data_IF_473241013645
#
_entry.id   IF_473241013645
#
_cell.length_a   1.000
_cell.length_b   1.000
_cell.length_c   1.000
_cell.angle_alpha   90.00
_cell.angle_beta   90.00
_cell.angle_gamma   90.00
#
_symmetry.space_group_name_H-M   'P 1'
#
loop_
_entity.id
_entity.type
_entity.pdbx_description
1 polymer ?
#
# COMPACT_ATOMS: atom_id res chain seq x y z
N UNK A 1 40.97 -0.66 -51.69
CA UNK A 1 39.72 -1.22 -51.84
C UNK A 1 39.11 -1.95 -51.21
N UNK A 2 37.74 -1.97 -50.82
CA UNK A 2 37.32 -3.22 -49.05
C UNK A 2 36.89 -4.47 -49.76
N UNK A 3 37.66 -5.65 -49.61
CA UNK A 3 37.03 -7.12 -50.43
C UNK A 3 36.00 -7.28 -50.13
N UNK A 4 35.46 -7.61 -51.26
CA UNK A 4 33.60 -8.05 -51.31
C UNK A 4 33.52 -9.24 -50.11
N UNK A 5 34.24 -9.70 -49.70
CA UNK A 5 34.06 -10.29 -48.81
C UNK A 5 34.08 -10.19 -47.25
N UNK A 6 34.82 -8.83 -47.08
CA UNK A 6 34.91 -8.37 -45.88
C UNK A 6 33.34 -7.32 -45.56
N UNK A 7 32.86 -7.33 -46.73
CA UNK A 7 31.45 -6.37 -47.00
C UNK A 7 30.58 -6.99 -46.44
N UNK A 8 30.31 -8.34 -47.18
CA UNK A 8 29.23 -9.28 -47.08
C UNK A 8 29.72 -10.04 -45.11
N UNK A 9 31.22 -10.20 -45.20
CA UNK A 9 30.98 -10.60 -43.86
C UNK A 9 30.62 -9.52 -43.04
N UNK A 10 30.79 -8.57 -42.62
CA UNK A 10 30.43 -7.56 -41.77
C UNK A 10 28.38 -7.73 -42.10
N UNK A 11 27.80 -7.57 -43.39
CA UNK A 11 26.59 -7.62 -43.70
C UNK A 11 25.90 -8.42 -42.98
N UNK A 12 26.66 -9.71 -42.63
CA UNK A 12 26.18 -10.90 -42.27
C UNK A 12 26.14 -10.85 -40.68
N UNK A 13 27.47 -10.20 -39.84
CA UNK A 13 27.61 -9.81 -38.42
C UNK A 13 26.85 -8.69 -37.87
N UNK A 14 26.38 -8.03 -38.71
CA UNK A 14 24.97 -6.74 -38.50
C UNK A 14 23.69 -7.70 -38.17
N UNK A 15 23.87 -8.59 -39.13
CA UNK A 15 22.18 -8.94 -39.11
C UNK A 15 22.29 -9.85 -38.07
N UNK A 16 22.83 -10.89 -38.11
CA UNK A 16 22.85 -12.31 -36.68
C UNK A 16 22.94 -10.66 -35.51
N UNK A 17 23.24 -9.78 -35.18
CA UNK A 17 23.60 -8.97 -34.13
C UNK A 17 22.14 -8.28 -33.72
N UNK A 18 21.49 -7.89 -34.67
CA UNK A 18 19.91 -7.22 -34.91
C UNK A 18 19.19 -8.71 -34.68
N UNK A 19 19.27 -9.58 -35.00
CA UNK A 19 18.62 -10.62 -34.59
C UNK A 19 18.54 -11.13 -33.02
N UNK A 20 19.57 -11.04 -32.80
CA UNK A 20 20.28 -11.36 -31.20
C UNK A 20 19.64 -9.97 -30.19
N UNK A 21 19.52 -9.25 -30.78
CA UNK A 21 18.80 -8.01 -30.38
C UNK A 21 17.42 -7.67 -29.94
N UNK A 22 16.80 -8.35 -31.18
CA UNK A 22 15.34 -8.36 -31.04
C UNK A 22 14.86 -9.35 -30.30
N UNK A 23 15.40 -10.56 -30.76
CA UNK A 23 15.03 -11.80 -29.71
C UNK A 23 15.05 -12.06 -28.27
N UNK A 24 15.66 -11.29 -27.55
CA UNK A 24 15.91 -10.98 -26.06
C UNK A 24 14.99 -10.68 -24.92
N UNK A 25 14.28 -9.44 -25.31
CA UNK A 25 13.36 -8.96 -24.55
C UNK A 25 11.82 -8.77 -24.20
N UNK A 26 11.76 -8.79 -26.13
CA UNK A 26 10.04 -8.72 -26.12
C UNK A 26 9.52 -9.99 -26.53
N UNK A 27 10.07 -10.76 -27.18
CA UNK A 27 9.64 -12.12 -26.99
C UNK A 27 9.26 -12.73 -25.62
N UNK A 28 10.03 -12.72 -24.97
CA UNK A 28 9.85 -13.37 -23.34
C UNK A 28 8.52 -12.89 -22.40
N UNK A 29 8.36 -11.31 -23.08
CA UNK A 29 7.38 -10.64 -22.37
C UNK A 29 6.38 -10.86 -22.72
N UNK A 30 6.29 -10.99 -24.29
CA UNK A 30 5.24 -11.81 -24.72
C UNK A 30 5.08 -13.74 -24.17
N UNK A 31 5.34 -14.05 -24.43
CA UNK A 31 5.24 -15.86 -24.15
C UNK A 31 4.71 -16.15 -22.85
N UNK A 32 5.38 -14.72 -21.77
CA UNK A 32 4.30 -14.59 -20.66
C UNK A 32 3.23 -14.39 -20.20
N UNK A 33 2.78 -13.20 -21.24
CA UNK A 33 1.07 -12.83 -21.42
C UNK A 33 0.54 -13.55 -22.14
N UNK A 34 0.90 -14.67 -23.18
CA UNK A 34 0.04 -15.39 -24.01
C UNK A 34 -0.20 -16.64 -22.52
N UNK A 35 0.74 -16.86 -21.61
CA UNK A 35 0.71 -18.08 -20.41
C UNK A 35 -0.35 -17.56 -19.52
N UNK A 36 -0.19 -16.32 -19.19
CA UNK A 36 -1.82 -15.49 -18.30
C UNK A 36 -3.15 -15.79 -18.83
N UNK A 37 -2.66 -15.63 -20.28
CA UNK A 37 -4.21 -15.52 -20.88
C UNK A 37 -4.73 -16.89 -21.15
N UNK A 38 -3.65 -17.58 -21.35
CA UNK A 38 -3.78 -19.02 -21.18
C UNK A 38 -4.29 -19.63 -20.03
N UNK A 39 -4.05 -19.26 -18.96
CA UNK A 39 -4.87 -19.61 -17.81
C UNK A 39 -5.51 -18.79 -17.25
N UNK A 40 -6.06 -17.65 -17.66
CA UNK A 40 -7.27 -17.20 -17.53
C UNK A 40 -8.51 -17.83 -18.30
N UNK A 41 -8.36 -18.37 -19.60
CA UNK A 41 -9.20 -18.68 -20.70
C UNK A 41 -9.85 -20.15 -19.93
N UNK A 42 -8.57 -21.01 -18.69
CA UNK A 42 -8.62 -22.15 -18.35
C UNK A 42 -9.44 -22.18 -16.82
N UNK A 43 -8.93 -21.00 -16.18
CA UNK A 43 -9.84 -20.56 -14.97
C UNK A 43 -11.61 -19.84 -15.14
N UNK A 44 -11.53 -19.54 -16.31
CA UNK A 44 -13.50 -19.18 -16.91
C UNK A 44 -13.89 -20.50 -16.90
N UNK A 45 -12.94 -21.63 -17.93
CA UNK A 45 -13.99 -22.41 -18.35
C UNK A 45 -14.26 -23.65 -16.85
N UNK A 46 -13.42 -23.40 -16.08
CA UNK A 46 -13.36 -24.23 -14.75
C UNK A 46 -14.93 -23.37 -13.71
N UNK A 47 -14.86 -22.00 -13.97
CA UNK A 47 -16.25 -21.55 -13.55
C UNK A 47 -17.59 -22.03 -13.78
N UNK A 48 -17.18 -22.24 -15.35
CA UNK A 48 -18.76 -22.47 -16.20
C UNK A 48 -19.18 -23.84 -16.00
N UNK A 49 -18.07 -24.66 -16.40
CA UNK A 49 -18.30 -26.34 -15.44
C UNK A 49 -18.80 -25.87 -14.22
N UNK A 50 -18.32 -25.84 -13.03
CA UNK A 50 -18.88 -25.80 -11.96
C UNK A 50 -20.16 -25.42 -11.98
N UNK A 51 -20.25 -23.82 -12.34
CA UNK A 51 -22.05 -23.71 -12.59
C UNK A 51 -22.44 -24.55 -12.98
N UNK A 52 -22.63 -25.11 -13.93
CA UNK A 52 -23.45 -26.03 -15.16
C UNK A 52 -23.35 -27.18 -13.88
N UNK A 53 -22.25 -27.91 -13.59
CA UNK A 53 -22.37 -29.22 -12.62
C UNK A 53 -23.01 -28.72 -11.36
N UNK A 54 -23.12 -27.75 -10.83
CA UNK A 54 -23.75 -27.28 -9.59
C UNK A 54 -25.21 -27.25 -10.01
N UNK A 55 -25.53 -26.68 -11.14
CA UNK A 55 -26.90 -25.92 -11.65
C UNK A 55 -28.04 -27.99 -11.81
N UNK A 56 -27.24 -28.93 -12.18
CA UNK A 56 -27.36 -29.80 -12.46
C UNK A 56 -27.31 -31.17 -11.40
N UNK A 57 -26.75 -30.09 -9.90
CA UNK A 57 -26.63 -30.68 -8.88
C UNK A 57 -25.73 -31.80 -8.39
N UNK A 58 -24.68 -31.78 -9.04
CA UNK A 58 -23.83 -32.64 -9.47
C UNK A 58 -22.84 -32.02 -9.12
N UNK A 59 -21.57 -32.49 -8.02
CA UNK A 59 -20.10 -31.94 -7.86
C UNK A 59 -19.65 -31.54 -8.26
N UNK A 60 -19.65 -29.93 -8.10
CA UNK A 60 -18.65 -29.20 -8.70
C UNK A 60 -17.42 -28.98 -8.19
N UNK A 61 -16.09 -29.80 -9.14
CA UNK A 61 -14.63 -29.63 -8.13
C UNK A 61 -13.61 -29.17 -9.19
N UNK A 62 -13.82 -28.29 -10.25
CA UNK A 62 -12.80 -27.92 -11.23
C UNK A 62 -12.46 -27.10 -10.32
N UNK A 63 -13.03 -26.09 -9.83
CA UNK A 63 -12.09 -24.43 -9.83
C UNK A 63 -11.39 -25.49 -8.51
N UNK A 64 -11.49 -26.33 -7.26
CA UNK A 64 -11.05 -26.82 -6.10
C UNK A 64 -9.67 -27.62 -6.76
N UNK A 65 -9.70 -28.07 -7.97
CA UNK A 65 -8.76 -29.12 -8.47
C UNK A 65 -7.57 -28.13 -9.21
N UNK A 66 -8.02 -27.03 -9.52
CA UNK A 66 -7.37 -26.15 -10.34
C UNK A 66 -6.71 -24.96 -9.38
N UNK A 67 -7.19 -24.92 -8.01
CA UNK A 67 -6.51 -23.74 -7.33
C UNK A 67 -5.09 -23.75 -7.15
N UNK A 68 -4.62 -25.08 -6.72
CA UNK A 68 -2.71 -25.23 -6.72
C UNK A 68 -2.24 -24.56 -7.66
N UNK A 69 -2.39 -24.75 -8.94
CA UNK A 69 -2.02 -24.35 -10.39
C UNK A 69 -2.36 -22.80 -10.35
N UNK A 70 -3.32 -22.62 -10.20
CA UNK A 70 -3.84 -21.03 -9.93
C UNK A 70 -2.47 -20.22 -9.18
N UNK A 71 -2.97 -20.45 -7.89
CA UNK A 71 -1.97 -20.24 -6.73
C UNK A 71 -0.64 -19.97 -6.99
N UNK A 72 0.11 -20.78 -7.58
CA UNK A 72 1.29 -21.05 -8.06
C UNK A 72 1.73 -20.23 -8.87
N UNK A 73 1.05 -19.39 -9.90
CA UNK A 73 1.13 -18.65 -10.70
C UNK A 73 1.08 -17.24 -10.35
N UNK A 74 -0.22 -17.13 -9.51
CA UNK A 74 -0.84 -15.72 -8.98
C UNK A 74 -0.03 -14.59 -8.09
N UNK A 75 1.05 -15.73 -7.50
CA UNK A 75 1.74 -15.81 -6.21
C UNK A 75 3.21 -14.74 -6.92
N UNK A 76 3.77 -15.18 -7.89
CA UNK A 76 5.01 -14.49 -8.61
C UNK A 76 4.79 -13.55 -8.82
N UNK A 77 5.84 -12.43 -7.98
CA UNK A 77 5.59 -11.09 -7.83
C UNK A 77 5.77 -10.17 -9.08
N UNK A 78 7.08 -11.01 -9.65
CA UNK A 78 7.00 -10.52 -11.26
C UNK A 78 6.49 -10.52 -11.90
N UNK A 79 5.03 -11.19 -11.73
CA UNK A 79 4.19 -11.81 -13.16
C UNK A 79 2.83 -10.61 -12.50
N UNK A 80 2.51 -10.07 -11.31
CA UNK A 80 1.37 -9.47 -10.90
C UNK A 80 1.18 -8.30 -11.49
N UNK A 81 1.85 -7.74 -11.94
CA UNK A 81 1.55 -6.32 -12.82
C UNK A 81 0.67 -6.84 -13.99
N UNK A 82 1.73 -8.19 -14.86
CA UNK A 82 1.14 -8.75 -15.88
C UNK A 82 -0.57 -9.34 -15.71
N UNK A 83 -0.26 -9.87 -14.55
CA UNK A 83 -1.54 -10.93 -14.41
C UNK A 83 -2.85 -9.84 -14.50
N UNK A 84 -2.65 -8.75 -13.61
CA UNK A 84 -3.34 -7.40 -13.84
C UNK A 84 -4.29 -6.86 -14.93
N UNK A 85 -2.71 -6.34 -15.76
CA UNK A 85 -3.02 -6.08 -17.19
C UNK A 85 -3.85 -6.81 -18.25
N UNK A 86 -3.37 -8.25 -17.70
CA UNK A 86 -4.24 -9.24 -19.15
C UNK A 86 -5.71 -9.31 -18.49
N UNK A 87 -6.36 -8.72 -17.46
CA UNK A 87 -7.77 -9.35 -16.41
C UNK A 87 -7.82 -9.82 -16.18
N UNK A 88 -6.87 -10.57 -14.85
CA UNK A 88 -7.40 -11.44 -14.39
C UNK A 88 -8.46 -11.03 -13.26
N UNK A 89 -8.19 -9.95 -13.15
CA UNK A 89 -9.39 -9.36 -11.88
C UNK A 89 -11.01 -9.88 -12.23
N UNK A 90 -11.61 -9.90 -13.14
CA UNK A 90 -13.08 -10.47 -13.33
C UNK A 90 -13.05 -11.71 -13.13
N UNK A 91 -11.91 -12.23 -13.40
CA UNK A 91 -12.13 -14.25 -13.42
C UNK A 91 -11.81 -14.05 -12.00
N UNK A 92 -11.07 -13.66 -11.20
CA UNK A 92 -11.14 -13.41 -9.90
C UNK A 92 -12.83 -13.63 -9.21
N UNK A 93 -12.84 -12.15 -9.52
CA UNK A 93 -14.71 -12.17 -9.52
C UNK A 93 -15.46 -13.15 -9.14
N UNK A 94 -15.36 -13.86 -10.44
CA UNK A 94 -16.20 -14.89 -10.95
C UNK A 94 -15.91 -16.25 -10.22
N UNK A 95 -15.03 -16.34 -9.40
CA UNK A 95 -14.47 -17.27 -8.46
C UNK A 95 -15.01 -17.04 -7.37
N UNK A 96 -15.05 -16.02 -7.29
CA UNK A 96 -15.62 -15.34 -5.69
C UNK A 96 -17.09 -15.54 -5.81
N UNK A 97 -18.17 -15.25 -6.56
CA UNK A 97 -19.39 -14.84 -7.04
C UNK A 97 -20.11 -15.93 -6.65
N UNK A 98 -21.22 -15.72 -6.01
CA UNK A 98 -21.36 -16.90 -5.37
C UNK A 98 -22.40 -17.58 -6.80
N UNK A 99 -22.66 -19.24 -6.19
CA UNK A 99 -23.21 -20.10 -7.22
C UNK A 99 -24.86 -19.66 -7.86
N UNK A 100 -25.40 -20.41 -8.91
CA UNK A 100 -26.66 -20.38 -9.10
C UNK A 100 -27.37 -20.40 -7.83
N UNK A 101 -27.34 -21.47 -6.85
CA UNK A 101 -28.11 -21.76 -5.82
C UNK A 101 -27.85 -20.45 -4.65
N UNK A 102 -27.02 -19.82 -4.64
CA UNK A 102 -27.06 -18.64 -4.27
C UNK A 102 -25.94 -19.19 -2.88
N UNK A 103 -25.30 -20.61 -2.75
CA UNK A 103 -24.10 -20.72 -1.91
C UNK A 103 -23.17 -20.10 -2.13
N UNK A 104 -22.13 -20.09 -1.34
CA UNK A 104 -20.58 -19.68 -1.38
C UNK A 104 -19.67 -20.65 -2.15
N UNK A 105 -18.96 -19.80 -2.93
CA UNK A 105 -17.85 -20.82 -3.52
C UNK A 105 -17.17 -21.66 -2.24
N UNK A 106 -16.43 -22.87 -2.25
CA UNK A 106 -15.66 -23.62 -1.69
C UNK A 106 -15.05 -22.50 -0.28
N UNK A 107 -14.69 -22.83 0.88
CA UNK A 107 -13.96 -21.98 2.11
C UNK A 107 -12.56 -21.96 1.60
N UNK A 108 -12.14 -22.60 0.75
CA UNK A 108 -10.23 -22.74 0.50
C UNK A 108 -10.36 -21.86 -0.57
N UNK A 109 -11.17 -21.34 -1.50
CA UNK A 109 -11.08 -20.89 -2.80
C UNK A 109 -11.17 -19.73 -2.05
N UNK A 110 -11.95 -19.14 -1.43
CA UNK A 110 -12.32 -17.72 -0.30
C UNK A 110 -11.39 -17.56 -0.27
N UNK A 111 -10.79 -18.32 0.93
CA UNK A 111 -9.18 -17.83 1.87
C UNK A 111 -7.89 -17.76 0.47
N UNK A 112 -7.83 -18.50 -0.54
CA UNK A 112 -6.78 -18.47 -1.30
C UNK A 112 -6.83 -17.09 -1.92
N UNK A 113 -7.75 -16.79 -2.43
CA UNK A 113 -8.09 -15.48 -3.38
C UNK A 113 -8.34 -14.54 -2.15
N UNK A 114 -8.68 -14.43 -1.21
CA UNK A 114 -8.59 -13.08 -0.45
C UNK A 114 -7.31 -13.16 0.25
N UNK A 115 -6.37 -13.86 0.32
CA UNK A 115 -5.12 -13.58 0.27
C UNK A 115 -4.12 -13.10 -0.73
N UNK A 116 -4.14 -13.95 -2.02
CA UNK A 116 -3.84 -12.82 -2.83
C UNK A 116 -3.88 -11.72 -3.58
N UNK A 117 -4.98 -11.31 -3.37
CA UNK A 117 -5.68 -10.10 -3.58
C UNK A 117 -5.08 -9.23 -2.19
N UNK A 118 -4.64 -9.46 -1.46
CA UNK A 118 -4.16 -8.90 -0.14
C UNK A 118 -2.71 -8.45 -1.21
N UNK A 119 -1.78 -9.35 -1.68
CA UNK A 119 -0.55 -9.48 -2.22
C UNK A 119 -0.16 -9.11 -3.31
N UNK A 120 -1.47 -8.32 -3.76
CA UNK A 120 -1.02 -7.28 -5.10
C UNK A 120 -0.36 -6.15 -5.32
N UNK A 121 -0.23 -5.33 -6.07
CA UNK A 121 0.17 -4.13 -5.83
C UNK A 121 -1.29 -3.33 -5.90
N UNK A 122 -1.11 -2.02 -5.53
CA UNK A 122 -2.67 -1.41 -5.59
C UNK A 122 -3.29 -1.11 -6.80
N UNK A 123 -4.19 -1.58 -7.00
CA UNK A 123 -5.50 -1.36 -7.94
C UNK A 123 -5.83 -0.14 -8.13
N UNK A 124 -5.80 0.65 -9.40
CA UNK A 124 -6.07 1.26 -9.91
C UNK A 124 -8.22 1.38 -9.67
N UNK A 125 -8.34 2.49 -9.52
CA UNK A 125 -9.91 2.68 -8.91
C UNK A 125 -10.92 2.27 -10.14
N UNK A 126 -10.31 2.51 -11.68
CA UNK A 126 -11.34 2.14 -13.21
C UNK A 126 -11.06 0.15 -13.26
N UNK A 127 -9.59 -0.31 -12.92
CA UNK A 127 -9.74 -1.71 -12.87
C UNK A 127 -11.00 -2.37 -11.99
N UNK A 128 -10.87 -1.98 -10.57
CA UNK A 128 -11.54 -2.42 -9.66
C UNK A 128 -13.21 -2.10 -10.28
N UNK A 129 -13.29 -1.07 -10.75
CA UNK A 129 -14.60 -0.98 -10.89
C UNK A 129 -15.08 -1.49 -12.27
N UNK A 130 -14.20 -2.11 -13.27
CA UNK A 130 -14.28 -2.94 -14.37
C UNK A 130 -14.32 -4.27 -14.25
N UNK A 131 -13.35 -4.56 -13.29
CA UNK A 131 -13.99 -6.25 -13.04
C UNK A 131 -14.86 -6.27 -11.46
N UNK A 132 -15.65 -5.51 -10.95
CA UNK A 132 -16.24 -5.33 -10.37
C UNK A 132 -15.87 -6.71 -9.24
N UNK A 133 -14.69 -6.73 -8.82
CA UNK A 133 -14.23 -7.22 -8.05
C UNK A 133 -14.75 -6.67 -6.04
N UNK A 134 -14.63 -5.85 -6.39
CA UNK A 134 -14.97 -4.99 -4.84
C UNK A 134 -16.65 -4.87 -4.68
N UNK A 135 -17.51 -5.53 -5.44
CA UNK A 135 -18.88 -5.93 -4.96
C UNK A 135 -18.40 -7.74 -4.61
N UNK A 136 -17.52 -8.38 -5.29
CA UNK A 136 -17.27 -9.86 -4.65
C UNK A 136 -17.04 -10.08 -2.99
N UNK A 137 -16.34 -9.17 -3.25
CA UNK A 137 -15.37 -8.96 -1.61
C UNK A 137 -16.50 -8.54 -0.83
N UNK A 138 -17.53 -7.67 -0.71
CA UNK A 138 -18.15 -6.57 -0.34
C UNK A 138 -19.21 -7.89 0.09
N UNK A 139 -19.56 -8.79 -0.87
CA UNK A 139 -20.61 -9.91 -0.94
C UNK A 139 -20.39 -10.90 0.67
N UNK A 140 -19.18 -11.39 -0.03
CA UNK A 140 -18.41 -12.33 1.17
C UNK A 140 -18.46 -11.42 2.97
N UNK A 141 -17.72 -10.43 2.27
CA UNK A 141 -17.62 -9.30 3.99
C UNK A 141 -18.95 -9.49 4.69
N UNK A 142 -20.02 -9.47 4.02
CA UNK A 142 -21.60 -9.24 4.62
C UNK A 142 -22.15 -10.78 4.63
N UNK A 143 -22.00 -11.86 4.20
CA UNK A 143 -22.59 -12.84 4.23
C UNK A 143 -22.44 -13.16 5.69
N UNK A 144 -23.63 -14.27 6.24
CA UNK A 144 -23.87 -14.38 7.61
C UNK A 144 -23.15 -15.78 7.82
N UNK A 145 -22.76 -16.68 6.52
CA UNK A 145 -21.91 -17.82 6.81
C UNK A 145 -20.44 -17.96 6.43
N UNK A 146 -19.94 -16.82 6.15
CA UNK A 146 -18.55 -16.40 5.83
C UNK A 146 -17.65 -16.21 7.41
N UNK A 147 -16.49 -17.07 6.91
CA UNK A 147 -15.02 -17.04 8.52
C UNK A 147 -14.65 -15.46 8.93
N UNK A 148 -14.70 -15.64 10.21
CA UNK A 148 -14.34 -14.15 10.79
C UNK A 148 -12.93 -13.68 10.23
N UNK A 149 -12.21 -14.85 10.04
CA UNK A 149 -10.62 -14.16 8.83
C UNK A 149 -10.75 -13.65 8.09
N UNK A 150 -11.67 -14.16 7.44
CA UNK A 150 -12.25 -13.50 5.38
C UNK A 150 -12.57 -12.85 5.89
N UNK A 151 -13.82 -12.32 6.97
CA UNK A 151 -14.52 -11.02 6.78
C UNK A 151 -13.50 -10.08 7.21
N UNK A 152 -12.24 -10.39 8.17
CA UNK A 152 -11.38 -9.47 8.36
C UNK A 152 -10.58 -8.95 7.56
N UNK A 153 -10.25 -10.19 6.44
CA UNK A 153 -9.41 -9.73 5.46
C UNK A 153 -10.37 -9.17 4.20
N UNK A 154 -11.48 -9.41 3.69
CA UNK A 154 -12.30 -8.49 3.01
C UNK A 154 -12.65 -7.26 3.63
N UNK A 155 -12.43 -7.32 4.56
CA UNK A 155 -13.27 -5.93 5.07
C UNK A 155 -11.52 -4.67 4.92
N UNK A 156 -10.51 -5.44 5.22
CA UNK A 156 -9.38 -4.79 5.01
C UNK A 156 -8.81 -4.36 3.22
N UNK A 157 -9.28 -5.19 2.47
CA UNK A 157 -9.21 -4.63 1.34
C UNK A 157 -10.37 -3.79 1.17
N UNK A 158 -11.61 -3.91 1.48
CA UNK A 158 -12.46 -3.00 1.35
C UNK A 158 -12.14 -1.63 1.22
N UNK A 159 -11.28 -1.71 2.79
CA UNK A 159 -11.07 -0.05 3.13
C UNK A 159 -9.99 0.31 2.34
N UNK A 160 -9.21 -0.84 2.29
CA UNK A 160 -7.74 0.20 0.73
C UNK A 160 -8.38 0.19 -0.23
N UNK A 161 -9.12 -0.29 -1.07
CA UNK A 161 -9.61 0.46 -2.27
C UNK A 161 -10.57 1.75 -2.04
N UNK A 162 -11.59 1.64 -1.34
CA UNK A 162 -12.46 2.78 -0.94
C UNK A 162 -11.67 3.89 -0.21
N UNK A 163 -10.81 3.84 0.58
CA UNK A 163 -10.09 4.84 0.53
C UNK A 163 -9.88 6.19 -0.18
N UNK A 164 -9.09 6.10 -1.46
CA UNK A 164 -8.52 7.07 -2.63
C UNK A 164 -10.02 7.69 -3.43
N UNK A 165 -11.33 6.54 -3.17
CA UNK A 165 -12.89 7.11 -3.67
C UNK A 165 -13.45 8.29 -2.67
N UNK A 166 -12.81 8.20 -1.30
CA UNK A 166 -13.52 8.82 -0.16
C UNK A 166 -12.02 10.16 0.01
N UNK A 167 -11.22 10.18 -0.37
CA UNK A 167 -10.00 10.93 0.42
C UNK A 167 -9.05 10.69 1.23
N UNK A 168 -9.59 9.66 1.84
CA UNK A 168 -9.24 9.55 2.99
C UNK A 168 -7.42 8.89 3.51
N UNK A 169 -6.72 9.50 3.91
CA UNK A 169 -5.06 8.96 3.51
C UNK A 169 -5.69 7.91 4.61
N UNK A 170 -4.54 7.26 4.05
CA UNK A 170 -4.08 5.93 5.04
C UNK A 170 -2.47 6.00 5.29
N UNK A 171 -1.75 7.07 5.00
CA UNK A 171 -0.15 6.99 5.23
C UNK A 171 -0.04 8.02 6.51
N UNK A 172 -0.76 7.96 7.70
CA UNK A 172 -0.28 8.40 8.90
C UNK A 172 1.43 8.79 9.50
N UNK A 173 2.15 7.45 8.69
CA UNK A 173 3.72 7.77 8.98
C UNK A 173 4.32 9.17 8.37
N UNK A 174 3.27 9.42 7.19
CA UNK A 174 3.62 10.70 6.48
C UNK A 174 3.16 12.12 6.28
N UNK A 175 1.85 12.02 7.20
CA UNK A 175 1.67 12.76 7.74
C UNK A 175 2.43 14.07 8.51
N UNK A 176 3.06 15.14 8.35
CA UNK A 176 3.70 16.06 8.89
C UNK A 176 3.01 16.12 10.60
N UNK A 177 4.36 16.54 11.37
CA UNK A 177 3.74 17.00 12.90
C UNK A 177 2.66 17.62 12.91
N UNK A 178 2.68 19.00 12.06
CA UNK A 178 1.88 20.31 11.88
C UNK A 178 0.11 19.38 11.78
N UNK A 179 0.10 18.93 10.45
CA UNK A 179 -1.12 17.91 10.34
C UNK A 179 -1.78 16.82 11.13
N UNK A 180 -1.08 16.04 11.83
CA UNK A 180 -1.21 15.82 13.38
C UNK A 180 -2.29 16.27 13.70
N UNK A 181 -0.76 17.88 14.61
CA UNK A 181 -1.31 18.74 15.48
C UNK A 181 -3.01 19.24 14.90
N UNK A 182 -3.42 19.28 13.95
CA UNK A 182 -4.48 19.98 13.13
C UNK A 182 -5.50 19.28 13.31
N UNK A 183 -5.14 18.04 12.91
CA UNK A 183 -6.64 16.85 12.78
C UNK A 183 -6.77 16.81 14.35
N UNK A 184 -5.81 16.26 15.49
CA UNK A 184 -6.36 16.44 17.09
C UNK A 184 -6.98 17.76 17.49
N UNK A 185 -6.40 18.70 16.90
CA UNK A 185 -7.41 20.08 17.20
C UNK A 185 -9.22 20.00 16.53
N UNK A 186 -9.02 19.35 15.07
CA UNK A 186 -10.08 19.64 14.72
C UNK A 186 -11.19 18.55 15.39
N UNK A 187 -10.71 17.32 16.11
CA UNK A 187 -11.39 16.20 16.41
C UNK A 187 -11.83 16.68 17.89
N UNK A 188 -11.23 17.95 18.17
CA UNK A 188 -12.15 18.59 19.85
C UNK A 188 -13.42 18.39 19.72
N UNK A 189 -14.15 17.97 20.61
CA UNK A 189 -15.36 17.77 21.20
C UNK A 189 -15.40 19.69 21.09
N UNK A 190 -16.57 19.93 19.83
CA UNK A 190 -17.27 21.34 20.41
C UNK A 190 -17.70 20.94 21.76
N UNK A 191 -17.59 21.94 22.52
CA UNK A 191 -17.99 21.74 23.99
C UNK A 191 -19.33 21.79 23.70
N UNK A 192 -19.73 20.58 24.28
CA UNK A 192 -21.64 21.09 24.76
C UNK A 192 -21.41 21.46 25.52
N UNK A 193 -22.62 22.70 25.05
CA UNK A 193 -23.13 23.69 25.95
C UNK A 193 -23.68 23.06 27.15
N UNK A 194 -22.95 23.12 28.04
CA UNK A 194 -23.94 22.22 29.36
C UNK A 194 -24.71 23.54 29.95
N UNK A 195 -26.36 22.80 28.94
CA UNK A 195 -26.81 23.41 30.11
C UNK A 195 -27.33 23.64 31.34
N UNK A 196 -27.40 25.34 31.63
CA UNK A 196 -27.82 25.85 33.27
C UNK A 196 -28.08 24.21 34.11
N UNK A 197 -27.10 23.85 34.69
CA UNK A 197 -27.85 23.54 36.24
C UNK A 197 -26.91 23.52 37.51
N UNK A 198 -26.03 24.49 37.64
CA UNK A 198 -25.45 24.38 39.05
C UNK A 198 -25.40 26.20 39.01
N UNK A 199 -25.93 26.25 40.43
CA UNK A 199 -26.03 27.51 40.97
C UNK A 199 -24.70 28.26 41.07
N UNK A 200 -24.83 29.78 40.35
CA UNK A 200 -23.97 30.87 40.50
C UNK A 200 -23.65 30.83 41.74
N UNK A 201 -22.35 30.67 42.27
CA UNK A 201 -22.02 31.01 43.25
C UNK A 201 -21.58 32.94 43.07
N UNK A 202 -22.24 33.58 43.80
CA UNK A 202 -21.80 34.98 43.44
C UNK A 202 -20.65 35.13 43.31
N UNK A 203 -20.40 36.05 42.17
CA UNK A 203 -18.93 36.71 41.97
C UNK A 203 -19.40 37.72 42.68
N UNK A 204 -18.85 37.26 43.88
CA UNK A 204 -18.23 38.68 44.96
C UNK A 204 -16.79 39.92 43.94
N UNK A 205 -17.33 40.57 43.46
CA UNK A 205 -16.58 41.34 42.60
C UNK A 205 -15.64 42.02 43.94
N UNK A 206 -14.39 41.35 43.59
CA UNK A 206 -12.96 42.25 44.40
C UNK A 206 -12.19 42.63 43.29
N UNK A 207 -11.45 43.62 44.07
CA UNK A 207 -11.03 44.33 43.41
C UNK A 207 -9.88 44.45 42.77
N UNK A 208 -9.05 44.66 41.29
CA UNK A 208 -8.02 44.46 41.14
C UNK A 208 -7.11 44.24 40.91
N UNK A 209 -6.28 43.70 41.90
CA UNK A 209 -4.57 43.31 42.18
C UNK A 209 -4.34 41.81 42.28
N UNK A 210 -4.50 40.92 41.34
CA UNK A 210 -3.73 39.76 41.07
C UNK A 210 -3.88 39.08 39.75
N UNK A 211 -3.12 39.89 39.30
CA UNK A 211 -2.41 38.49 38.25
C UNK A 211 -1.43 37.79 38.60
N UNK A 212 -1.97 36.81 37.39
CA UNK A 212 -1.39 35.16 37.92
C UNK A 212 -1.80 34.30 39.22
N UNK A 213 -2.94 33.86 39.23
CA UNK A 213 -3.01 32.33 39.61
C UNK A 213 -4.44 31.84 39.27
N UNK A 214 -4.45 30.20 38.62
CA UNK A 214 -5.54 29.89 38.74
C UNK A 214 -5.73 29.60 39.71
N UNK A 215 -7.30 30.26 40.43
CA UNK A 215 -7.74 30.30 41.98
C UNK A 215 -8.40 28.96 41.96
N UNK A 216 -7.83 27.71 42.15
CA UNK A 216 -8.26 26.30 42.54
C UNK A 216 -9.00 26.98 43.81
N UNK A 217 -9.80 26.42 43.71
CA UNK A 217 -10.95 26.87 45.79
C UNK A 217 -10.16 25.99 46.51
N UNK A 218 -9.47 26.66 47.22
CA UNK A 218 -9.04 26.38 48.42
C UNK A 218 -9.93 25.05 48.93
N UNK A 219 -9.09 24.21 49.67
CA UNK A 219 -10.07 23.23 50.37
C UNK A 219 -10.65 23.39 51.10
N UNK A 220 -11.93 23.16 51.42
CA UNK A 220 -12.76 24.20 52.17
C UNK A 220 -12.95 22.98 53.48
N UNK A 221 -12.58 24.23 54.68
CA UNK A 221 -12.07 23.43 56.14
C UNK A 221 -13.20 22.70 56.91
N UNK A 222 -13.24 22.14 57.89
CA UNK A 222 -14.68 21.69 58.52
C UNK A 222 -15.65 22.77 59.20
N UNK A 223 -16.31 22.98 58.75
CA UNK A 223 -17.66 24.06 59.34
C UNK A 223 -17.94 25.16 58.14
N UNK A 224 -17.14 25.50 57.18
CA UNK A 224 -17.57 25.75 55.93
C UNK A 224 -18.67 25.14 55.20
N UNK A 225 -19.75 26.43 54.69
CA UNK A 225 -20.41 26.25 53.74
C UNK A 225 -20.26 25.17 52.56
N UNK A 226 -20.52 24.31 52.89
CA UNK A 226 -20.34 23.06 51.42
C UNK A 226 -19.13 22.25 51.97
N UNK A 227 -18.47 21.77 53.12
CA UNK A 227 -17.85 21.29 53.45
C UNK A 227 -18.21 19.65 53.60
N UNK A 228 -17.84 18.73 53.70
CA UNK A 228 -17.92 17.43 53.29
C UNK A 228 -17.57 16.60 54.12
N UNK A 229 -17.75 15.94 55.30
CA UNK A 229 -16.92 14.70 55.65
C UNK A 229 -16.41 13.66 54.82
N UNK A 230 -17.50 13.51 54.12
CA UNK A 230 -16.84 12.17 53.23
C UNK A 230 -16.59 12.63 52.32
N UNK A 231 -15.19 12.17 51.19
CA UNK A 231 -14.88 12.09 50.08
C UNK A 231 -15.67 11.56 48.82
N UNK A 232 -15.72 12.86 48.33
CA UNK A 232 -16.63 13.26 46.88
C UNK A 232 -15.77 12.37 45.68
N UNK A 233 -16.76 11.92 45.11
CA UNK A 233 -16.33 10.92 43.89
C UNK A 233 -15.35 12.32 42.86
N UNK A 234 -14.07 11.79 42.08
CA UNK A 234 -13.63 12.89 41.56
C UNK A 234 -14.59 13.17 40.50
N UNK A 235 -14.68 14.17 40.03
CA UNK A 235 -15.36 14.07 38.11
C UNK A 235 -14.28 14.04 37.30
N UNK A 236 -14.77 12.97 36.41
CA UNK A 236 -13.92 13.12 35.38
C UNK A 236 -13.51 14.48 34.73
N UNK A 237 -12.09 14.18 34.46
CA UNK A 237 -11.49 15.56 33.96
C UNK A 237 -12.15 15.62 32.39
N UNK A 238 -12.10 16.89 32.12
CA UNK A 238 -12.01 17.29 30.61
C UNK A 238 -11.01 17.65 29.96
N UNK A 239 -9.99 17.85 30.87
CA UNK A 239 -8.58 18.32 30.32
C UNK A 239 -8.14 17.48 29.08
N UNK A 240 -8.38 17.56 27.71
CA UNK A 240 -7.14 16.85 26.58
C UNK A 240 -6.21 16.94 26.68
N UNK A 241 -5.29 16.43 26.63
CA UNK A 241 -3.97 16.53 26.35
C UNK A 241 -3.75 16.53 25.02
N UNK A 242 -3.86 17.85 24.19
CA UNK A 242 -3.62 18.24 22.93
C UNK A 242 -2.24 19.40 22.90
N UNK A 243 -1.57 19.20 23.64
CA UNK A 243 -0.57 20.27 24.09
C UNK A 243 0.79 19.19 24.21
N UNK A 244 1.02 18.94 22.91
CA UNK A 244 2.37 18.16 23.20
C UNK A 244 3.89 18.57 23.62
N UNK A 245 3.78 17.44 24.86
CA UNK A 245 5.25 18.42 25.19
C UNK A 245 6.12 18.92 23.84
N UNK A 246 7.19 20.05 24.27
CA UNK A 246 8.45 19.84 23.42
C UNK A 246 9.65 19.34 23.78
N UNK A 247 10.35 18.35 22.89
CA UNK A 247 11.04 17.92 23.31
C UNK A 247 12.37 19.01 23.59
N UNK A 248 13.33 18.75 24.78
CA UNK A 248 14.32 19.35 25.09
C UNK A 248 15.64 19.11 24.41
N UNK A 249 15.51 18.43 23.31
CA UNK A 249 16.53 18.40 22.57
C UNK A 249 16.71 19.02 21.16
N UNK A 250 16.55 20.27 20.67
CA UNK A 250 16.87 20.54 19.24
C UNK A 250 17.88 20.00 18.45
N UNK A 251 17.69 18.86 18.15
CA UNK A 251 18.83 18.25 16.91
C UNK A 251 17.74 18.45 15.90
N UNK A 252 17.35 19.34 15.02
CA UNK A 252 17.04 19.29 13.47
C UNK A 252 17.52 17.93 12.93
N UNK A 253 16.49 17.25 12.99
CA UNK A 253 16.45 15.62 11.45
C UNK A 253 16.80 16.78 10.26
N UNK A 254 16.97 17.65 10.08
CA UNK A 254 17.18 18.49 8.58
C UNK A 254 18.99 18.45 8.88
N UNK A 255 19.61 17.80 9.44
CA UNK A 255 21.12 18.31 9.05
C UNK A 255 21.33 16.75 9.32
N UNK A 256 20.87 16.21 9.40
CA UNK A 256 21.62 14.53 9.34
C UNK A 256 20.99 14.28 7.91
N UNK A 257 20.25 14.70 7.67
CA UNK A 257 19.90 14.38 6.26
C UNK A 257 20.80 15.67 4.82
N UNK A 258 20.95 16.49 5.31
CA UNK A 258 22.15 17.06 4.68
C UNK A 258 23.43 16.76 4.61
N UNK A 259 23.91 16.12 5.81
CA UNK A 259 25.23 15.48 5.69
C UNK A 259 25.23 14.13 5.07
N UNK A 260 23.86 13.36 5.02
CA UNK A 260 24.06 12.02 4.07
C UNK A 260 23.90 12.24 2.67
N UNK A 261 23.15 12.97 2.61
CA UNK A 261 23.15 14.34 0.87
C UNK A 261 24.36 14.56 0.72
N UNK A 262 25.39 15.17 1.49
CA UNK A 262 26.71 15.46 1.31
C UNK A 262 27.52 14.29 0.90
N UNK A 263 27.15 13.36 1.63
CA UNK A 263 27.87 11.80 1.49
C UNK A 263 27.90 11.39 0.55
N UNK A 264 26.63 10.86 0.49
CA UNK A 264 26.55 10.89 -0.97
C UNK A 264 26.85 11.40 -2.69
N UNK A 265 26.83 12.53 -2.31
CA UNK A 265 27.41 13.46 -3.43
C UNK A 265 28.56 13.12 -3.85
N UNK A 266 29.32 13.25 -2.62
CA UNK A 266 30.94 13.02 -2.52
C UNK A 266 31.33 11.37 -3.78
N UNK A 267 30.34 10.59 -2.76
CA UNK A 267 30.25 9.25 -3.58
C UNK A 267 30.03 8.93 -4.99
N UNK A 268 29.34 9.35 -5.35
CA UNK A 268 28.79 9.74 -6.84
C UNK A 268 30.09 10.47 -7.69
N UNK A 269 30.30 11.54 -6.92
CA UNK A 269 31.46 12.59 -7.85
C UNK A 269 32.74 11.46 -7.89
N UNK A 270 33.19 10.95 -6.71
CA UNK A 270 34.36 9.81 -6.96
C UNK A 270 33.98 8.81 -7.94
N UNK A 271 32.53 8.30 -8.13
CA UNK A 271 32.57 7.29 -9.34
C UNK A 271 32.97 7.83 -10.45
N UNK A 272 31.87 8.90 -11.26
CA UNK A 272 32.19 9.31 -11.82
C UNK A 272 33.99 9.68 -12.43
N UNK A 273 34.48 10.33 -11.94
CA UNK A 273 36.08 10.64 -11.31
C UNK A 273 36.75 9.56 -12.40
N UNK A 274 36.42 8.29 -11.23
CA UNK A 274 37.23 7.04 -11.32
C UNK A 274 36.75 6.03 -13.02
N UNK A 275 35.50 6.62 -13.12
CA UNK A 275 34.56 5.98 -14.75
C UNK A 275 35.42 7.10 -15.44
N UNK A 276 35.63 8.33 -15.44
CA UNK A 276 36.41 9.00 -16.60
C UNK A 276 37.86 8.39 -16.59
N UNK A 277 38.61 8.49 -15.61
CA UNK A 277 40.23 8.06 -15.91
C UNK A 277 40.10 6.43 -16.32
N UNK A 278 39.44 5.74 -16.06
CA UNK A 278 39.23 4.39 -16.86
C UNK A 278 38.50 4.66 -18.19
N UNK A 279 38.11 5.37 -18.39
CA UNK A 279 37.72 5.71 -19.95
C UNK A 279 39.15 6.36 -20.73
N UNK A 280 39.97 7.29 -19.56
CA UNK A 280 41.24 7.46 -20.63
C UNK A 280 42.48 6.34 -20.45
N UNK A 281 42.57 5.61 -19.55
CA UNK A 281 43.28 4.68 -19.78
C UNK A 281 42.64 3.36 -20.83
N UNK A 282 42.15 3.78 -21.71
CA UNK A 282 41.29 2.50 -22.53
C UNK A 282 43.24 2.26 -23.28
N UNK A 283 43.56 0.65 -22.76
CA UNK A 283 44.52 0.06 -23.82
C UNK A 283 44.20 0.69 -25.53
N UNK A 284 46.00 0.71 -25.84
CA UNK A 284 46.35 1.03 -26.86
C UNK A 284 46.31 -0.11 -27.64
N UNK A 285 45.56 -0.31 -28.87
CA UNK A 285 46.03 -1.92 -29.37
C UNK A 285 47.24 -2.17 -30.05
N UNK A 286 47.94 -2.72 -29.28
CA UNK A 286 49.21 -3.64 -29.89
C UNK A 286 49.11 -4.00 -30.94
N UNK A 287 49.69 -3.43 -32.46
CA UNK A 287 49.46 -3.49 -33.64
C UNK A 287 51.08 -4.80 -33.77
N UNK A 288 50.47 -6.05 -34.45
CA UNK A 288 51.45 -7.48 -34.64
C UNK A 288 52.52 -7.26 -35.64
N UNK A 289 52.42 -6.35 -36.17
CA UNK A 289 53.07 -5.40 -37.54
C UNK A 289 53.96 -4.60 -36.92
N UNK A 290 54.45 -4.07 -36.24
CA UNK A 290 55.63 -2.79 -35.49
C UNK A 290 55.41 -2.09 -36.49
N UNK A 291 54.47 -1.52 -36.71
CA UNK A 291 53.91 -0.11 -37.42
C UNK A 291 52.71 0.53 -36.49
N UNK A 292 53.65 1.37 -35.40
CA UNK A 292 52.72 2.77 -35.06
C UNK A 292 52.42 1.93 -33.07
N UNK A 293 53.98 2.13 -32.69
CA UNK A 293 54.10 1.96 -31.56
C UNK A 293 54.26 3.44 -31.01
N UNK A 294 53.80 4.15 -29.91
CA UNK A 294 53.74 4.87 -29.16
C UNK A 294 54.92 5.12 -28.49
N UNK A 295 55.93 5.79 -28.79
CA UNK A 295 57.05 5.83 -27.58
C UNK A 295 56.48 6.98 -26.11
#
# INVERSE_FOLDING_TARGET
MVSDFDIMLQKRKAMNKANRRKRKDHDLINDCDDLIVALINKMKAAVDEDRVLNQNRQPAVRKLKMLPSVMQTLRKKDLQEAILDCGMLPVITDWLSPLPDRSLPHLHIREEMLKILQDFPPCSQESLKSSGIGRAVMYLYKHPKETRNNKERAGKLINEWSRPIFGLNSNFKSMSREEREQRDMEQMPKRRRMSRSWIQPSFHFCLPACLTFVCFPSPVKPGDPGWCARARVPMPSNRDYVVRPKWNTEKEMSEDQEREQKRRNKHVKTFRDRKQRMKADRAVKISLEGRNMSL
#
